data_IF_945582537797
#
_entry.id   IF_945582537797
#
_cell.length_a   1.000
_cell.length_b   1.000
_cell.length_c   1.000
_cell.angle_alpha   90.00
_cell.angle_beta   90.00
_cell.angle_gamma   90.00
#
_symmetry.space_group_name_H-M   'P 1'
#
loop_
_entity.id
_entity.type
_entity.pdbx_description
1 polymer ?
#
# COMPACT_ATOMS: atom_id res chain seq x y z
N UNK A 1 9.71 17.66 20.21
CA UNK A 1 8.53 18.04 18.72
C UNK A 1 7.13 17.67 18.99
N UNK A 2 6.06 18.54 19.20
CA UNK A 2 4.86 18.50 19.54
C UNK A 2 4.09 17.49 18.47
N UNK A 3 3.73 16.97 18.48
CA UNK A 3 2.72 16.27 17.67
C UNK A 3 2.02 16.78 16.71
N UNK A 4 1.48 17.03 15.73
CA UNK A 4 0.81 18.11 15.08
C UNK A 4 -1.03 17.40 15.54
N UNK A 5 -1.67 18.49 16.00
CA UNK A 5 -2.80 18.52 15.99
C UNK A 5 -4.11 17.76 15.27
N UNK A 6 -4.49 16.68 15.81
CA UNK A 6 -5.45 15.38 14.92
C UNK A 6 -7.11 16.55 14.79
N UNK A 7 -7.24 16.79 13.31
CA UNK A 7 -8.14 17.54 12.52
C UNK A 7 -9.15 16.28 12.43
N UNK A 8 -10.24 16.94 12.05
CA UNK A 8 -11.19 16.26 11.66
C UNK A 8 -11.08 15.34 10.28
N UNK A 9 -10.34 16.40 9.41
CA UNK A 9 -9.59 16.31 7.98
C UNK A 9 -8.80 15.27 8.21
N UNK A 10 -7.51 15.08 8.96
CA UNK A 10 -6.65 13.91 9.61
C UNK A 10 -7.22 12.81 9.73
N UNK A 11 -8.47 12.90 10.80
CA UNK A 11 -9.45 11.75 11.15
C UNK A 11 -9.88 11.40 9.60
N UNK A 12 -10.62 12.19 8.77
CA UNK A 12 -10.72 11.14 7.01
C UNK A 12 -9.93 10.82 7.06
N UNK A 13 -8.81 11.46 6.18
CA UNK A 13 -8.24 10.75 5.24
C UNK A 13 -7.12 9.18 5.76
N UNK A 14 -6.93 9.40 7.54
CA UNK A 14 -6.65 8.11 8.09
C UNK A 14 -7.34 7.22 8.16
N UNK A 15 -9.19 7.27 8.53
CA UNK A 15 -9.80 6.32 8.87
C UNK A 15 -10.10 5.55 7.18
N UNK A 16 -9.76 6.33 5.51
CA UNK A 16 -10.30 6.40 4.75
C UNK A 16 -8.75 5.18 4.10
N UNK A 17 -7.55 5.45 4.69
CA UNK A 17 -6.17 4.49 4.77
C UNK A 17 -6.42 3.18 5.03
N UNK A 18 -6.65 3.80 6.39
CA UNK A 18 -7.00 2.44 7.07
C UNK A 18 -8.61 1.32 6.48
N UNK A 19 -9.54 1.70 6.26
CA UNK A 19 -9.85 1.09 5.59
C UNK A 19 -9.77 0.64 4.36
N UNK A 20 -8.66 0.84 3.88
CA UNK A 20 -8.43 0.02 2.07
C UNK A 20 -7.00 -1.02 2.31
N UNK A 21 -6.38 -0.89 3.40
CA UNK A 21 -5.57 -1.32 4.14
C UNK A 21 -5.97 -2.73 4.67
N UNK A 22 -7.41 -2.01 5.80
CA UNK A 22 -7.77 -3.36 6.02
C UNK A 22 -8.92 -4.37 4.98
N UNK A 23 -9.36 -3.66 3.70
CA UNK A 23 -10.01 -4.27 2.51
C UNK A 23 -8.72 -5.35 1.89
N UNK A 24 -7.40 -4.71 1.95
CA UNK A 24 -6.38 -5.92 0.93
C UNK A 24 -6.00 -6.80 1.62
N UNK A 25 -5.75 -6.36 3.18
CA UNK A 25 -5.76 -8.05 4.07
C UNK A 25 -6.80 -8.98 4.21
N UNK A 26 -8.09 -8.52 4.32
CA UNK A 26 -9.06 -8.75 4.74
C UNK A 26 -9.63 -10.04 3.14
N UNK A 27 -9.54 -9.09 1.90
CA UNK A 27 -10.34 -9.88 0.73
C UNK A 27 -9.17 -11.27 0.96
N UNK A 28 -7.79 -11.32 0.95
CA UNK A 28 -6.61 -12.47 0.93
C UNK A 28 -6.95 -13.53 2.28
N UNK A 29 -7.82 -13.42 3.38
CA UNK A 29 -7.82 -13.96 4.23
C UNK A 29 -8.18 -15.07 3.95
N UNK A 30 -7.60 -16.37 4.24
CA UNK A 30 -8.02 -17.46 4.21
C UNK A 30 -7.40 -18.61 2.71
N UNK A 31 -7.18 -17.32 2.00
CA UNK A 31 -6.26 -18.48 0.66
C UNK A 31 -4.83 -18.99 1.05
N UNK A 32 -4.73 -20.28 0.47
CA UNK A 32 -3.28 -20.67 0.80
C UNK A 32 -2.31 -20.29 0.31
N UNK A 33 -1.30 -20.47 0.43
CA UNK A 33 0.50 -19.82 -0.28
C UNK A 33 -0.06 -20.12 -1.51
N UNK A 34 -0.59 -21.37 -2.31
CA UNK A 34 -0.47 -21.68 -3.67
C UNK A 34 -1.40 -20.67 -4.36
N UNK A 35 -2.67 -20.27 -3.90
CA UNK A 35 -3.72 -19.44 -4.41
C UNK A 35 -3.38 -18.18 -4.59
N UNK A 36 -2.42 -17.34 -3.58
CA UNK A 36 -1.56 -16.30 -3.34
C UNK A 36 -0.74 -15.98 -4.40
N UNK A 37 0.16 -17.03 -4.50
CA UNK A 37 0.85 -16.89 -5.77
C UNK A 37 0.61 -17.44 -7.22
N UNK A 38 -0.62 -18.04 -7.15
CA UNK A 38 -1.26 -18.18 -8.86
C UNK A 38 -1.48 -17.07 -9.52
N UNK A 39 -1.06 -17.07 -10.76
CA UNK A 39 -1.11 -15.72 -11.66
C UNK A 39 -2.84 -16.49 -12.36
N UNK A 40 -4.07 -15.23 -11.61
CA UNK A 40 -5.27 -15.77 -12.49
C UNK A 40 -5.35 -15.12 -13.41
N UNK A 41 -5.14 -13.42 -13.75
CA UNK A 41 -5.59 -12.70 -15.03
C UNK A 41 -4.73 -13.17 -16.32
N UNK A 42 -4.72 -12.34 -17.17
CA UNK A 42 -3.63 -12.34 -18.19
C UNK A 42 -2.22 -11.69 -18.00
N UNK A 43 -2.72 -10.28 -17.35
CA UNK A 43 -1.55 -9.92 -17.15
C UNK A 43 -0.57 -10.52 -15.94
N UNK A 44 -1.36 -11.82 -15.60
CA UNK A 44 -0.29 -12.67 -14.72
C UNK A 44 0.35 -12.01 -13.49
N UNK A 45 0.10 -11.14 -12.93
CA UNK A 45 0.29 -10.63 -11.45
C UNK A 45 -0.32 -11.66 -10.38
N UNK A 46 0.48 -12.16 -9.46
CA UNK A 46 -0.18 -12.36 -7.98
C UNK A 46 -0.68 -11.73 -7.15
N UNK A 47 -1.69 -12.50 -6.04
CA UNK A 47 -2.35 -12.09 -4.82
C UNK A 47 -0.65 -11.42 -4.00
N UNK A 48 -0.23 -11.98 -4.00
CA UNK A 48 1.53 -12.38 -3.20
C UNK A 48 1.97 -11.15 -3.51
N UNK A 49 2.28 -10.97 -5.50
CA UNK A 49 3.27 -9.99 -6.09
C UNK A 49 2.50 -8.12 -5.80
N UNK A 50 1.11 -8.50 -5.73
CA UNK A 50 0.31 -7.07 -5.47
C UNK A 50 0.88 -6.51 -4.11
N UNK A 51 0.75 -7.69 -3.24
CA UNK A 51 0.77 -7.32 -1.98
C UNK A 51 2.29 -6.74 -1.32
N UNK A 52 2.82 -7.37 -2.43
CA UNK A 52 4.52 -6.76 -2.20
C UNK A 52 5.02 -5.30 -2.73
N UNK A 53 4.36 -4.81 -4.38
CA UNK A 53 4.19 -4.13 -4.83
C UNK A 53 3.20 -2.95 -3.76
N UNK A 54 2.68 -2.67 -3.14
CA UNK A 54 1.59 -2.08 -2.00
C UNK A 54 3.10 -2.11 -0.64
N UNK A 55 3.49 -3.04 -0.34
CA UNK A 55 4.48 -2.58 0.61
C UNK A 55 5.79 -1.91 0.47
N UNK A 56 6.22 -2.07 -1.35
CA UNK A 56 7.43 -1.43 -1.39
C UNK A 56 7.38 -0.69 -2.20
N UNK A 57 6.45 0.21 -3.01
CA UNK A 57 6.47 0.69 -3.79
C UNK A 57 5.15 1.97 -3.72
N UNK A 58 4.32 1.30 -2.43
CA UNK A 58 3.11 1.99 -2.02
C UNK A 58 3.65 2.71 -0.10
N UNK A 59 3.54 1.76 0.23
CA UNK A 59 4.06 2.08 2.02
C UNK A 59 5.24 2.93 2.02
N UNK A 60 5.81 1.91 1.75
CA UNK A 60 7.84 2.31 2.14
C UNK A 60 7.91 3.58 1.08
N UNK A 61 7.72 3.53 -0.05
CA UNK A 61 7.92 4.64 -0.81
C UNK A 61 7.64 5.62 -0.28
N UNK A 62 6.14 6.24 -0.13
CA UNK A 62 5.46 7.15 -0.05
C UNK A 62 5.66 7.76 1.15
N UNK A 63 5.60 6.88 2.04
CA UNK A 63 5.83 7.49 3.49
C UNK A 63 7.44 7.60 4.10
N UNK A 64 7.95 6.75 3.78
CA UNK A 64 9.40 6.44 4.42
C UNK A 64 10.19 7.27 3.71
N UNK A 65 10.40 6.87 1.97
CA UNK A 65 11.48 8.20 1.40
C UNK A 65 11.14 9.32 1.02
N UNK A 66 9.22 9.40 0.40
CA UNK A 66 9.23 10.64 0.01
C UNK A 66 8.83 11.42 1.65
N UNK A 67 8.07 11.02 2.02
CA UNK A 67 7.49 12.09 3.49
C UNK A 67 8.79 12.42 3.96
N UNK A 68 9.26 11.18 4.97
CA UNK A 68 10.25 11.13 5.87
C UNK A 68 11.38 10.89 5.07
N UNK A 69 12.00 11.13 3.49
CA UNK A 69 13.31 11.30 3.59
C UNK A 69 14.86 10.30 4.44
N UNK A 70 13.60 8.87 4.28
CA UNK A 70 14.59 8.15 4.24
C UNK A 70 15.02 7.30 3.35
N UNK A 71 16.59 6.96 2.97
CA UNK A 71 17.24 6.28 2.27
C UNK A 71 16.69 5.07 1.84
N UNK A 72 16.25 4.82 0.18
CA UNK A 72 15.66 3.68 -0.07
C UNK A 72 16.97 2.63 -0.23
N UNK A 73 16.28 1.18 0.27
CA UNK A 73 17.75 0.32 0.31
C UNK A 73 18.22 0.09 -1.43
N UNK A 74 19.85 -0.10 -1.61
CA UNK A 74 20.31 -0.44 -2.03
C UNK A 74 19.68 -1.57 -2.84
N UNK A 75 19.22 -2.79 -2.48
CA UNK A 75 19.11 -3.87 -3.11
C UNK A 75 17.41 -4.28 -2.67
N UNK A 76 16.55 -2.94 -3.72
CA UNK A 76 15.41 -3.53 -3.83
C UNK A 76 15.46 -4.06 -5.11
N UNK A 77 14.05 -4.68 -5.33
CA UNK A 77 13.72 -5.36 -6.42
C UNK A 77 13.46 -4.81 -7.42
N UNK A 78 14.21 -5.10 -8.48
CA UNK A 78 14.07 -4.53 -9.91
C UNK A 78 12.36 -4.06 -10.39
N UNK A 79 11.77 -5.04 -9.47
CA UNK A 79 10.37 -5.76 -10.10
C UNK A 79 9.45 -5.92 -8.45
N UNK A 80 9.26 -4.89 -7.88
CA UNK A 80 8.12 -5.13 -6.65
C UNK A 80 6.77 -6.44 -6.98
N UNK A 81 6.21 -6.38 -8.19
CA UNK A 81 5.22 -7.39 -8.34
C UNK A 81 5.51 -8.91 -8.99
N UNK A 82 7.51 -8.95 -8.05
CA UNK A 82 7.56 -10.66 -8.36
C UNK A 82 7.91 -10.43 -6.83
N UNK A 83 7.33 -11.83 -6.27
CA UNK A 83 8.25 -12.32 -5.06
C UNK A 83 8.90 -13.29 -5.10
N UNK A 84 9.81 -13.11 -5.22
CA UNK A 84 11.33 -13.74 -4.73
C UNK A 84 10.83 -15.29 -4.26
N UNK A 85 11.58 -16.56 -5.19
CA UNK A 85 10.82 -17.85 -4.97
C UNK A 85 11.00 -18.50 -2.99
N UNK A 86 11.84 -18.09 -2.57
CA UNK A 86 12.19 -18.23 -1.04
C UNK A 86 11.39 -17.37 -0.02
N UNK A 87 10.73 -16.38 -0.64
CA UNK A 87 9.83 -15.42 0.06
C UNK A 87 8.11 -16.12 0.64
N UNK A 88 8.22 -16.21 1.78
CA UNK A 88 6.21 -16.80 1.80
C UNK A 88 5.62 -15.88 1.00
N UNK A 89 4.50 -15.86 1.18
CA UNK A 89 3.47 -15.33 1.05
C UNK A 89 2.94 -14.56 2.38
N UNK A 90 3.00 -15.70 3.31
CA UNK A 90 2.26 -14.76 4.75
C UNK A 90 3.73 -13.57 4.76
N UNK A 91 5.26 -13.87 5.01
CA UNK A 91 6.14 -13.16 4.86
C UNK A 91 6.04 -11.57 4.10
N UNK A 92 5.18 -11.91 2.82
CA UNK A 92 4.72 -10.71 2.16
C UNK A 92 3.76 -9.74 2.94
N UNK A 93 2.81 -10.94 3.36
CA UNK A 93 1.67 -9.61 4.37
C UNK A 93 1.80 -9.24 5.58
N UNK A 94 3.13 -10.08 6.36
CA UNK A 94 3.50 -9.17 7.15
C UNK A 94 4.61 -8.02 6.83
N UNK A 95 5.02 -8.23 6.02
CA UNK A 95 6.18 -7.09 5.22
C UNK A 95 5.47 -6.27 5.12
N UNK A 96 3.84 -6.27 4.47
CA UNK A 96 2.98 -5.12 4.62
C UNK A 96 2.39 -4.68 5.96
N UNK A 97 2.10 -5.16 6.85
CA UNK A 97 1.85 -4.94 7.93
C UNK A 97 2.72 -3.60 8.27
N UNK A 98 4.01 -4.40 8.83
CA UNK A 98 5.26 -3.62 9.02
C UNK A 98 5.31 -2.46 8.44
N UNK A 99 5.00 -2.30 6.86
CA UNK A 99 5.27 -0.77 6.72
C UNK A 99 4.30 -0.12 6.35
N UNK A 100 3.02 -0.19 6.84
CA UNK A 100 1.85 0.09 7.46
C UNK A 100 1.73 0.70 8.82
N UNK A 101 2.44 0.12 9.52
CA UNK A 101 3.11 0.44 10.72
C UNK A 101 3.86 1.40 10.63
N UNK A 102 4.83 1.69 10.01
CA UNK A 102 5.91 2.80 10.17
C UNK A 102 5.76 3.78 9.51
N UNK A 103 4.60 3.64 8.39
CA UNK A 103 3.76 4.91 7.57
C UNK A 103 3.13 5.54 8.74
N UNK A 104 2.34 4.67 8.80
CA UNK A 104 1.33 5.22 10.83
C UNK A 104 2.19 6.26 11.42
N UNK A 105 3.15 5.72 11.61
CA UNK A 105 4.23 6.38 12.67
C UNK A 105 4.83 8.24 12.21
N UNK A 106 4.91 7.65 10.40
CA UNK A 106 5.28 8.61 10.04
C UNK A 106 4.38 10.05 9.72
N UNK A 107 3.14 9.42 9.67
CA UNK A 107 2.00 10.19 9.03
C UNK A 107 1.75 11.09 10.59
N UNK A 108 1.48 10.34 11.61
CA UNK A 108 1.31 10.42 12.88
C UNK A 108 2.49 11.68 13.36
N UNK A 109 3.38 12.21 12.87
CA UNK A 109 4.38 12.81 13.32
C UNK A 109 4.68 14.23 12.65
N UNK A 110 4.09 14.19 11.28
CA UNK A 110 3.86 15.14 9.78
C UNK A 110 2.94 16.31 10.16
N UNK A 111 2.72 16.85 9.74
CA UNK A 111 1.83 17.74 9.72
C UNK A 111 0.77 17.46 8.06
N UNK A 112 -0.20 17.97 7.74
CA UNK A 112 -1.04 17.65 6.75
C UNK A 112 -0.59 18.55 5.45
N UNK A 113 0.00 19.56 5.76
CA UNK A 113 0.67 20.65 4.70
C UNK A 113 2.27 20.99 4.66
N UNK A 114 2.49 19.45 5.24
CA UNK A 114 4.34 19.80 5.54
C UNK A 114 4.57 19.65 4.17
N UNK A 115 5.78 19.93 3.44
CA UNK A 115 6.03 19.05 1.73
C UNK A 115 6.96 17.64 1.76
N UNK A 116 7.51 17.06 1.26
CA UNK A 116 7.51 15.72 0.88
C UNK A 116 9.12 16.14 1.63
N UNK A 117 9.75 15.61 2.22
CA UNK A 117 11.34 15.40 2.59
C UNK A 117 12.27 15.16 1.21
N UNK A 118 12.02 14.53 0.45
CA UNK A 118 12.92 14.18 -0.60
C UNK A 118 11.45 14.11 -1.81
N UNK A 119 11.94 14.20 -2.91
CA UNK A 119 11.29 14.18 -3.75
C UNK A 119 12.33 13.17 -5.36
N UNK A 120 11.87 12.46 -6.09
CA UNK A 120 12.15 11.39 -6.56
C UNK A 120 11.96 12.13 -8.45
N UNK A 121 12.59 13.32 -8.49
CA UNK A 121 12.62 14.33 -9.82
C UNK A 121 12.89 13.53 -10.98
N UNK A 122 13.56 11.87 -10.86
CA UNK A 122 14.16 11.67 -11.83
C UNK A 122 13.25 10.51 -12.63
N UNK A 123 12.53 10.24 -11.30
CA UNK A 123 11.01 9.45 -11.83
C UNK A 123 9.62 9.94 -12.43
N UNK A 124 9.80 10.72 -11.64
CA UNK A 124 8.52 11.89 -12.20
C UNK A 124 8.20 12.91 -12.71
N UNK A 125 9.67 13.39 -13.48
CA UNK A 125 9.56 14.70 -14.05
C UNK A 125 9.13 16.16 -13.33
N UNK A 126 8.22 16.66 -14.07
CA UNK A 126 7.53 17.56 -13.73
C UNK A 126 6.22 17.41 -12.85
N UNK A 127 6.04 16.32 -12.93
CA UNK A 127 4.88 15.83 -11.92
C UNK A 127 5.25 15.93 -10.19
N UNK A 128 4.37 16.45 -8.96
CA UNK A 128 4.78 16.71 -8.05
C UNK A 128 3.20 16.49 -6.93
N UNK A 129 3.46 16.22 -6.22
CA UNK A 129 2.73 16.00 -4.91
C UNK A 129 3.42 17.31 -3.80
N UNK A 130 2.58 18.21 -3.31
CA UNK A 130 3.21 19.31 -2.45
C UNK A 130 3.39 19.15 -1.38
N UNK A 131 2.50 18.30 -0.50
CA UNK A 131 2.17 18.12 1.14
C UNK A 131 1.89 16.63 1.65
N UNK A 132 1.96 16.28 2.26
CA UNK A 132 1.21 14.99 2.98
C UNK A 132 -0.03 14.63 2.72
N UNK A 133 -1.26 16.01 2.48
CA UNK A 133 -2.51 15.76 2.30
C UNK A 133 -2.66 15.40 0.70
N UNK A 134 -1.78 15.76 -0.16
CA UNK A 134 -1.66 15.01 -1.48
C UNK A 134 -1.21 13.63 -1.56
N UNK A 135 -0.31 13.66 -0.65
CA UNK A 135 0.16 11.95 -0.24
C UNK A 135 -0.35 11.24 -0.19
N UNK A 136 -1.42 11.44 0.61
CA UNK A 136 -2.32 10.64 1.37
C UNK A 136 -3.48 10.29 0.21
N UNK A 137 -4.13 11.46 -0.27
CA UNK A 137 -4.99 11.46 -1.31
C UNK A 137 -4.67 10.24 -2.63
N UNK A 138 -3.27 10.33 -3.26
CA UNK A 138 -2.82 9.32 -3.68
C UNK A 138 -2.66 8.21 -3.42
N UNK A 139 -2.01 7.95 -2.52
CA UNK A 139 -1.73 6.50 -1.53
C UNK A 139 -3.29 5.96 -1.17
N UNK A 140 -4.16 6.33 -0.98
CA UNK A 140 -5.75 6.26 -0.73
C UNK A 140 -6.27 5.47 -1.94
N UNK A 141 -6.12 6.41 -3.24
CA UNK A 141 -6.38 6.17 -4.70
C UNK A 141 -5.87 4.91 -5.04
N UNK A 142 -4.46 4.80 -4.99
CA UNK A 142 -3.57 3.64 -5.34
C UNK A 142 -3.87 2.61 -4.45
N UNK A 143 -4.04 2.32 -3.39
CA UNK A 143 -4.65 1.14 -2.34
C UNK A 143 -5.77 1.18 -2.96
N UNK A 144 -6.99 1.95 -2.99
CA UNK A 144 -8.39 1.28 -3.58
C UNK A 144 -8.70 0.70 -4.76
N UNK A 145 -7.37 1.12 -6.00
CA UNK A 145 -7.48 0.83 -7.02
C UNK A 145 -6.96 -0.99 -7.32
N UNK A 146 -5.82 -1.13 -6.30
CA UNK A 146 -5.32 -2.15 -5.93
C UNK A 146 -6.48 -3.24 -5.11
N UNK A 147 -6.85 -2.55 -4.07
CA UNK A 147 -7.83 -3.76 -3.08
C UNK A 147 -9.17 -4.14 -4.40
N UNK A 148 -9.52 -3.46 -5.67
CA UNK A 148 -10.53 -3.86 -6.16
C UNK A 148 -9.94 -4.84 -7.07
N UNK A 149 -8.59 -4.62 -7.92
CA UNK A 149 -7.98 -6.00 -8.77
C UNK A 149 -7.70 -6.74 -7.62
N UNK A 150 -7.65 -6.94 -6.06
CA UNK A 150 -7.67 -8.33 -5.35
C UNK A 150 -9.05 -9.17 -5.40
N UNK A 151 -10.31 -8.00 -5.03
CA UNK A 151 -11.48 -8.45 -5.02
C UNK A 151 -12.39 -9.53 -6.46
N UNK A 152 -11.47 -8.86 -7.60
CA UNK A 152 -11.79 -9.30 -8.53
C UNK A 152 -11.05 -11.02 -8.97
N UNK A 153 -9.37 -10.38 -8.76
CA UNK A 153 -8.77 -11.87 -8.26
C UNK A 153 -9.17 -12.74 -7.35
N UNK A 154 -9.54 -12.42 -5.98
CA UNK A 154 -10.39 -13.55 -5.26
C UNK A 154 -11.83 -13.91 -5.89
N UNK A 155 -12.41 -13.38 -6.40
CA UNK A 155 -13.67 -13.88 -6.68
C UNK A 155 -13.73 -14.79 -8.04
N UNK A 156 -12.45 -14.70 -8.91
CA UNK A 156 -12.39 -15.88 -9.77
C UNK A 156 -11.38 -16.85 -8.87
N UNK A 157 -10.66 -16.71 -7.66
CA UNK A 157 -10.00 -18.05 -6.79
C UNK A 157 -11.29 -19.02 -6.50
N UNK A 158 -11.66 -18.30 -5.56
CA UNK A 158 -13.02 -18.91 -4.64
C UNK A 158 -14.87 -18.40 -4.83
N UNK A 159 -14.72 -17.25 -5.77
CA UNK A 159 -16.03 -16.64 -5.22
C UNK A 159 -16.40 -16.26 -4.23
N UNK A 160 -15.57 -15.74 -3.27
CA UNK A 160 -15.45 -14.97 -2.29
C UNK A 160 -15.45 -13.20 -2.59
N UNK A 161 -16.32 -12.87 -2.25
CA UNK A 161 -16.71 -11.07 -2.17
C UNK A 161 -16.68 -10.36 -1.20
N UNK A 162 -15.75 -9.03 -1.54
CA UNK A 162 -15.60 -8.11 -0.17
C UNK A 162 -17.19 -7.88 0.37
N UNK A 163 -16.85 -6.57 0.53
CA UNK A 163 -18.78 -6.07 0.91
C UNK A 163 -19.51 -5.73 -0.31
N UNK A 164 -20.42 -6.66 -0.25
CA UNK A 164 -21.21 -6.89 -1.46
C UNK A 164 -22.69 -6.71 -0.43
N UNK A 165 -23.42 -5.93 -0.55
CA UNK A 165 -24.59 -5.35 -0.47
C UNK A 165 -25.38 -6.86 -1.16
N UNK A 166 -25.84 -7.53 -0.43
CA UNK A 166 -26.97 -8.49 -0.95
C UNK A 166 -27.98 -8.21 -0.52
N UNK A 167 -29.30 -8.07 -1.06
CA UNK A 167 -30.49 -7.75 -0.79
C UNK A 167 -31.08 -9.07 0.03
#
# INVERSE_FOLDING_TARGET
>A
MTQPPITKESQALLSSLAAQRDHVLGILEGLSEEDLRRPILPSRWTCAGLVHHLAIDVERFWFRAVVAGEPMPDEEPDNAWQVPADVTAAAVLDAYRRETELADAIIAATALDSPPAWWPEDLFGSWRLADLREILLHVIAETACHAGHLDAARELIDGRQWVVLTE
#
